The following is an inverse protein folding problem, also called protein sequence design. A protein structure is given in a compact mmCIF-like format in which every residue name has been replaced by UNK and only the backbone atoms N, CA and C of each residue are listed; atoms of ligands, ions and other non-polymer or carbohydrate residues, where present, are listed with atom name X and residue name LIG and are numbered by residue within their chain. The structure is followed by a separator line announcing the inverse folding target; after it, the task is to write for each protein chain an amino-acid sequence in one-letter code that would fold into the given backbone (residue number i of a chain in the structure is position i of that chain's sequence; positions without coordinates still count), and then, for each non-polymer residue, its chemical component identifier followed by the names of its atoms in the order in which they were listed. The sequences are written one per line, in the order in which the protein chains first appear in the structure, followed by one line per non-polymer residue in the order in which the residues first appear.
data_IF_040620332891
#
_entry.id   IF_040620332891
#
_cell.length_a   1.000
_cell.length_b   1.000
_cell.length_c   1.000
_cell.angle_alpha   90.00
_cell.angle_beta   90.00
_cell.angle_gamma   90.00
#
_symmetry.space_group_name_H-M   'P 1'
#
loop_
_entity.id
_entity.type
_entity.pdbx_description
1 polymer ?
#
# COMPACT_ATOMS: atom_id res chain seq x y z
N UNK A 1 7.78 33.17 -24.77
CA UNK A 1 7.72 31.95 -24.49
C UNK A 1 6.30 30.95 -25.21
N UNK A 2 6.90 30.42 -26.35
CA UNK A 2 5.87 29.28 -26.31
C UNK A 2 5.64 28.52 -25.34
N UNK A 3 4.34 27.92 -25.08
CA UNK A 3 4.00 26.94 -24.39
C UNK A 3 4.81 25.48 -24.75
N UNK A 4 5.36 25.06 -23.77
CA UNK A 4 5.82 23.53 -24.00
C UNK A 4 4.36 22.52 -23.95
N UNK A 5 3.65 21.97 -24.94
CA UNK A 5 2.53 21.03 -25.05
C UNK A 5 3.27 19.89 -23.92
N UNK A 6 2.29 19.61 -23.06
CA UNK A 6 2.28 18.78 -21.84
C UNK A 6 2.46 17.51 -22.65
N UNK A 7 3.70 16.57 -22.33
CA UNK A 7 3.46 15.48 -22.98
C UNK A 7 2.20 14.43 -22.31
N UNK A 8 2.16 13.45 -23.51
CA UNK A 8 0.80 12.45 -22.98
C UNK A 8 -0.30 13.02 -23.72
N UNK A 9 -0.55 13.87 -24.12
CA UNK A 9 -1.54 14.55 -24.99
C UNK A 9 -2.12 13.50 -25.71
N UNK A 10 -1.34 13.10 -26.97
CA UNK A 10 -2.73 12.47 -27.97
C UNK A 10 -0.64 11.53 -28.54
N UNK A 11 -0.76 10.66 -29.74
CA UNK A 11 0.62 10.04 -30.45
C UNK A 11 1.39 10.68 -30.88
N UNK A 12 1.09 12.25 -31.41
CA UNK A 12 2.31 13.17 -32.14
C UNK A 12 2.63 14.12 -31.33
N UNK A 13 1.90 13.78 -29.26
CA UNK A 13 2.87 14.01 -28.62
C UNK A 13 2.77 13.12 -27.34
N UNK A 14 3.88 12.01 -27.48
CA UNK A 14 3.92 10.80 -26.69
C UNK A 14 4.67 10.96 -25.32
N UNK A 15 4.26 10.19 -24.42
CA UNK A 15 4.87 10.54 -22.78
C UNK A 15 6.54 9.87 -23.20
N UNK A 16 7.05 10.76 -23.25
CA UNK A 16 8.98 10.93 -23.22
C UNK A 16 9.61 10.21 -21.97
N UNK A 17 9.50 9.11 -21.99
CA UNK A 17 10.53 8.36 -20.95
C UNK A 17 11.67 8.50 -20.84
N UNK A 18 12.40 8.84 -21.42
CA UNK A 18 13.73 9.22 -21.69
C UNK A 18 14.00 10.67 -20.42
N UNK A 19 13.36 11.00 -19.76
CA UNK A 19 13.32 12.38 -18.93
C UNK A 19 14.63 11.79 -18.27
N UNK A 20 15.56 13.28 -18.69
CA UNK A 20 17.18 13.82 -18.01
C UNK A 20 17.84 12.65 -16.83
N UNK A 21 17.40 12.23 -16.35
CA UNK A 21 18.17 10.68 -15.43
C UNK A 21 17.58 9.49 -15.83
N UNK A 22 16.71 9.22 -16.38
CA UNK A 22 15.91 7.53 -16.23
C UNK A 22 15.95 7.08 -17.67
N UNK A 23 16.94 6.01 -18.32
CA UNK A 23 17.20 4.85 -18.86
C UNK A 23 16.22 3.95 -19.29
N UNK A 24 15.17 4.56 -19.19
CA UNK A 24 14.09 3.05 -19.61
C UNK A 24 14.23 2.36 -20.71
N UNK A 25 14.68 1.30 -20.54
CA UNK A 25 14.79 0.34 -22.03
C UNK A 25 13.83 -0.08 -22.02
N UNK A 26 13.33 0.24 -23.26
CA UNK A 26 12.04 -0.25 -24.28
C UNK A 26 12.03 -1.98 -23.69
N UNK A 27 12.62 -2.80 -23.66
CA UNK A 27 12.54 -4.16 -23.38
C UNK A 27 12.03 -4.31 -21.62
N UNK A 28 12.79 -3.63 -20.86
CA UNK A 28 12.36 -3.31 -19.53
C UNK A 28 10.76 -2.78 -19.37
N UNK A 29 10.51 -2.13 -20.37
CA UNK A 29 9.37 -1.26 -20.30
C UNK A 29 7.79 -2.50 -20.60
N UNK A 30 8.12 -3.28 -21.41
CA UNK A 30 7.56 -4.28 -22.47
C UNK A 30 7.52 -5.36 -21.09
N UNK A 31 8.85 -5.33 -20.32
CA UNK A 31 8.72 -6.68 -19.12
C UNK A 31 7.86 -6.06 -18.29
N UNK A 32 7.81 -4.92 -17.66
CA UNK A 32 6.59 -4.38 -16.65
C UNK A 32 5.19 -4.17 -17.56
N UNK A 33 4.90 -4.07 -18.51
CA UNK A 33 3.64 -4.06 -19.52
C UNK A 33 2.83 -5.49 -19.02
N UNK A 34 3.83 -6.48 -19.96
CA UNK A 34 3.31 -8.33 -19.73
C UNK A 34 3.36 -8.28 -18.34
N UNK A 35 3.81 -7.93 -17.16
CA UNK A 35 3.86 -8.52 -15.94
C UNK A 35 2.51 -7.77 -15.66
N UNK A 36 1.79 -6.11 -15.58
CA UNK A 36 0.44 -6.09 -15.56
C UNK A 36 -0.33 -6.45 -15.99
N UNK A 37 -0.68 -7.52 -17.08
CA UNK A 37 -1.37 -7.40 -18.15
C UNK A 37 -2.00 -8.70 -18.41
N UNK A 38 -0.30 -9.27 -18.55
CA UNK A 38 -0.43 -10.99 -19.18
C UNK A 38 0.17 -11.63 -17.98
N UNK A 39 0.02 -11.45 -17.46
CA UNK A 39 0.60 -12.18 -16.10
C UNK A 39 0.16 -13.42 -15.65
N UNK A 40 -0.84 -13.94 -16.09
CA UNK A 40 -1.32 -15.11 -16.00
C UNK A 40 -1.29 -16.36 -17.07
N UNK A 41 -0.71 -15.35 -18.21
CA UNK A 41 -0.33 -16.29 -19.12
C UNK A 41 1.26 -16.61 -19.38
N UNK A 42 2.13 -15.97 -18.76
CA UNK A 42 3.50 -16.42 -18.25
C UNK A 42 3.98 -17.54 -18.21
N UNK A 43 4.54 -18.22 -19.07
CA UNK A 43 5.15 -19.16 -18.66
C UNK A 43 6.12 -19.20 -17.06
N UNK A 44 6.00 -20.28 -16.31
CA UNK A 44 6.51 -20.51 -14.90
C UNK A 44 7.67 -20.07 -14.76
N UNK A 45 8.46 -19.88 -15.72
CA UNK A 45 9.68 -19.65 -15.77
C UNK A 45 10.10 -18.38 -16.62
N UNK A 46 10.31 -17.10 -15.83
CA UNK A 46 11.03 -15.83 -16.49
C UNK A 46 11.97 -15.88 -16.37
N UNK A 47 13.08 -14.88 -16.99
CA UNK A 47 14.41 -14.52 -16.44
C UNK A 47 14.69 -14.08 -16.02
N UNK A 48 15.82 -14.10 -15.07
CA UNK A 48 15.68 -13.17 -13.83
C UNK A 48 15.71 -11.58 -14.15
N UNK A 49 16.39 -11.11 -15.17
CA UNK A 49 16.20 -9.52 -16.04
C UNK A 49 15.01 -8.75 -16.04
N UNK A 50 13.76 -10.06 -16.27
CA UNK A 50 11.84 -9.74 -16.53
C UNK A 50 12.08 -9.39 -14.79
N UNK A 51 12.46 -9.95 -13.95
CA UNK A 51 11.64 -9.19 -12.39
C UNK A 51 12.71 -7.90 -11.86
N UNK A 52 13.82 -7.87 -12.65
CA UNK A 52 14.75 -7.30 -12.04
C UNK A 52 14.29 -5.30 -12.74
N UNK A 53 13.84 -6.17 -13.55
CA UNK A 53 12.80 -4.81 -14.86
C UNK A 53 11.50 -3.94 -14.38
N UNK A 54 11.06 -4.97 -13.88
CA UNK A 54 9.73 -5.23 -12.85
C UNK A 54 9.62 -4.33 -12.10
N UNK A 55 10.66 -4.62 -11.32
CA UNK A 55 11.25 -4.45 -9.79
C UNK A 55 11.72 -2.78 -9.98
N UNK A 56 12.38 -2.78 -10.93
CA UNK A 56 12.95 -1.34 -11.45
C UNK A 56 11.95 0.20 -11.32
N UNK A 57 10.81 -0.89 -12.26
CA UNK A 57 10.37 0.16 -13.05
C UNK A 57 8.92 0.64 -12.25
N UNK A 58 8.53 -0.77 -11.65
CA UNK A 58 7.01 -0.23 -10.07
C UNK A 58 7.66 0.46 -9.28
N UNK A 59 8.65 0.22 -8.81
CA UNK A 59 9.31 1.31 -7.72
C UNK A 59 9.38 2.49 -7.93
N UNK A 60 10.12 2.43 -9.19
CA UNK A 60 10.10 4.55 -9.48
C UNK A 60 8.89 4.99 -10.14
N UNK A 61 8.22 4.33 -10.50
CA UNK A 61 6.49 4.82 -10.53
C UNK A 61 5.39 4.46 -9.81
N UNK A 62 5.70 3.85 -8.87
CA UNK A 62 5.50 3.49 -7.41
C UNK A 62 3.62 3.16 -7.70
N UNK A 63 3.85 1.61 -8.64
CA UNK A 63 3.04 0.89 -8.93
C UNK A 63 2.74 -0.09 -7.90
N UNK A 64 1.61 -0.04 -7.21
CA UNK A 64 1.26 -1.18 -6.36
C UNK A 64 0.54 -2.21 -7.19
N UNK A 65 1.32 -3.33 -6.77
CA UNK A 65 1.18 -4.69 -6.90
C UNK A 65 1.19 -5.48 -5.85
N UNK A 66 0.17 -5.81 -5.30
CA UNK A 66 -0.23 -6.57 -3.87
C UNK A 66 0.52 -7.63 -4.53
N UNK A 67 -0.95 -8.98 -4.48
CA UNK A 67 -0.46 -10.13 -4.12
C UNK A 67 0.89 -11.29 -5.15
N UNK A 68 0.90 -10.19 -6.58
CA UNK A 68 1.29 -10.50 -7.37
C UNK A 68 3.42 -10.31 -6.69
N UNK A 69 3.46 -9.53 -6.21
CA UNK A 69 4.61 -9.02 -5.36
C UNK A 69 4.93 -9.59 -3.73
N UNK A 70 4.15 -10.12 -3.65
CA UNK A 70 4.19 -11.39 -2.44
C UNK A 70 4.28 -12.63 -3.11
N UNK A 71 3.85 -13.33 -4.00
CA UNK A 71 4.44 -14.37 -4.60
C UNK A 71 5.84 -14.26 -5.63
N UNK A 72 6.37 -13.32 -6.35
CA UNK A 72 7.74 -12.90 -6.52
C UNK A 72 8.55 -12.81 -5.19
N UNK A 73 8.09 -12.03 -4.31
CA UNK A 73 9.11 -11.90 -2.89
C UNK A 73 9.31 -12.61 -2.49
N UNK A 74 8.16 -13.74 -2.39
CA UNK A 74 8.86 -15.08 -1.14
C UNK A 74 9.02 -16.03 -2.65
N UNK A 75 9.06 -16.00 -3.87
CA UNK A 75 9.60 -17.15 -4.96
C UNK A 75 11.09 -16.41 -4.60
N UNK A 76 11.68 -15.48 -5.08
CA UNK A 76 13.13 -14.98 -4.93
C UNK A 76 13.93 -14.56 -3.80
N UNK A 77 13.02 -14.78 -2.54
CA UNK A 77 13.40 -14.18 -1.29
C UNK A 77 13.73 -12.79 -1.36
N UNK A 78 13.24 -11.83 -1.72
CA UNK A 78 12.34 -10.30 -1.58
C UNK A 78 12.65 -9.32 -0.64
N UNK A 79 12.71 -9.03 0.47
CA UNK A 79 12.20 -9.00 1.37
C UNK A 79 11.40 -7.46 1.73
N UNK A 80 12.47 -6.86 1.00
CA UNK A 80 11.98 -5.61 0.54
C UNK A 80 10.96 -5.39 -0.22
N UNK A 81 10.24 -6.22 -1.17
CA UNK A 81 9.00 -6.75 -1.69
C UNK A 81 8.21 -6.74 -0.75
N UNK A 82 8.01 -7.93 0.14
CA UNK A 82 7.26 -8.08 0.97
C UNK A 82 6.73 -7.17 1.92
N UNK A 83 7.33 -6.20 2.46
CA UNK A 83 6.64 -5.22 3.64
C UNK A 83 5.93 -4.36 2.51
N UNK A 84 6.12 -3.30 1.55
CA UNK A 84 5.25 -2.67 0.66
C UNK A 84 3.76 -3.47 0.19
N UNK A 85 4.12 -4.78 -0.60
CA UNK A 85 2.67 -4.96 -0.67
C UNK A 85 2.05 -5.75 -0.34
N UNK A 86 2.25 -6.01 1.13
CA UNK A 86 1.76 -6.62 2.52
C UNK A 86 1.04 -5.09 3.16
N UNK A 87 1.62 -3.79 2.69
CA UNK A 87 0.91 -3.03 3.03
C UNK A 87 0.06 -2.41 2.44
N UNK A 88 0.21 -2.71 0.93
CA UNK A 88 -1.24 -2.25 -0.07
C UNK A 88 -2.04 -3.36 0.68
N UNK A 89 -1.97 -4.77 0.08
CA UNK A 89 -3.22 -5.19 0.77
C UNK A 89 -4.08 -5.50 1.86
N UNK A 90 -3.27 -4.91 3.13
CA UNK A 90 -3.86 -4.50 3.99
C UNK A 90 -4.80 -3.55 4.03
N UNK A 91 -5.03 -2.30 2.84
CA UNK A 91 -5.67 -1.81 2.80
C UNK A 91 -6.68 -2.13 1.69
N UNK A 92 -6.24 -3.03 1.35
CA UNK A 92 -7.50 -3.77 0.31
C UNK A 92 -8.97 -4.72 1.38
N UNK A 93 -10.08 -4.31 0.56
CA UNK A 93 -10.87 -5.22 1.63
C UNK A 93 -11.14 -7.16 1.27
N UNK A 94 -10.81 -7.67 2.26
CA UNK A 94 -10.93 -9.04 2.46
C UNK A 94 -11.55 -10.08 1.19
N UNK A 95 -13.38 -9.54 0.88
CA UNK A 95 -14.03 -10.18 0.01
C UNK A 95 -13.35 -9.56 -1.23
N UNK A 96 -12.40 -9.00 -1.69
CA UNK A 96 -11.50 -9.46 -2.96
C UNK A 96 -11.00 -9.78 -3.32
N UNK A 97 -10.16 -10.41 -2.00
CA UNK A 97 -9.24 -11.40 -2.23
C UNK A 97 -9.94 -13.29 -2.84
N UNK A 98 -9.61 -13.47 -4.15
CA UNK A 98 -10.05 -15.23 -4.38
C UNK A 98 -9.09 -16.19 -3.59
N UNK A 99 -9.85 -17.19 -3.84
CA UNK A 99 -8.79 -18.63 -3.71
C UNK A 99 -7.43 -18.56 -4.26
N UNK A 100 -7.63 -18.25 -5.69
CA UNK A 100 -6.05 -18.10 -6.04
C UNK A 100 -5.30 -17.17 -5.58
N UNK A 101 -5.77 -16.21 -5.33
CA UNK A 101 -4.77 -15.58 -4.35
C UNK A 101 -4.56 -16.04 -3.18
N UNK A 102 -5.30 -16.71 -2.68
CA UNK A 102 -5.12 -17.39 -1.20
C UNK A 102 -3.73 -18.24 -1.54
N UNK A 103 -4.13 -18.99 -2.67
CA UNK A 103 -2.93 -20.02 -3.03
C UNK A 103 -1.46 -19.46 -3.17
N UNK A 104 -1.92 -18.45 -3.63
CA UNK A 104 -0.61 -17.45 -4.76
C UNK A 104 0.62 -16.97 -3.32
N UNK A 105 -0.68 -16.57 -2.80
CA UNK A 105 0.00 -16.08 -1.07
C UNK A 105 0.72 -16.95 -0.54
N UNK A 106 0.46 -18.22 -0.34
CA UNK A 106 0.74 -19.51 0.28
C UNK A 106 -0.35 -19.12 1.30
N UNK A 107 -1.11 -20.66 2.05
CA UNK A 107 -1.80 -20.46 3.27
C UNK A 107 -1.35 -19.49 4.52
N UNK A 108 -0.39 -20.06 5.07
CA UNK A 108 0.23 -19.40 6.35
C UNK A 108 0.12 -17.65 5.91
N UNK A 109 0.61 -17.22 4.77
CA UNK A 109 0.47 -16.02 4.62
C UNK A 109 -0.52 -15.58 4.99
N UNK A 110 -1.71 -15.78 3.90
CA UNK A 110 -3.03 -15.82 4.10
C UNK A 110 -3.63 -15.34 5.08
N UNK A 111 -3.65 -16.81 6.09
CA UNK A 111 -3.75 -16.78 7.64
C UNK A 111 -3.40 -15.30 8.55
N UNK A 112 -2.42 -15.05 8.50
CA UNK A 112 -2.02 -13.83 8.98
C UNK A 112 -2.15 -12.70 9.11
N UNK A 113 -2.90 -12.76 7.18
CA UNK A 113 -3.18 -11.21 6.79
C UNK A 113 -4.73 -11.48 7.27
N UNK A 114 -5.87 -12.07 7.05
CA UNK A 114 -6.77 -12.48 7.64
C UNK A 114 -6.80 -12.23 9.11
N UNK A 115 -5.82 -12.27 10.25
CA UNK A 115 -5.49 -12.51 11.30
C UNK A 115 -5.36 -10.89 11.70
N UNK A 116 -4.59 -10.82 10.99
CA UNK A 116 -4.17 -8.69 11.28
C UNK A 116 -5.06 -8.03 10.87
N UNK A 117 -5.76 -8.19 9.96
CA UNK A 117 -6.94 -7.40 9.37
C UNK A 117 -8.22 -7.28 10.49
N UNK A 118 -8.41 -8.62 11.39
CA UNK A 118 -9.40 -8.85 11.88
C UNK A 118 -8.87 -7.94 13.42
N UNK A 119 -7.73 -8.54 13.83
CA UNK A 119 -7.49 -7.38 14.63
C UNK A 119 -7.65 -6.09 14.50
N UNK A 120 -7.12 -5.30 13.48
CA UNK A 120 -7.17 -4.05 12.86
C UNK A 120 -9.08 -3.52 12.76
N UNK A 121 -9.82 -4.41 12.53
CA UNK A 121 -11.14 -4.47 12.52
C UNK A 121 -12.02 -4.59 14.23
N UNK A 122 -11.35 -5.38 15.41
CA UNK A 122 -11.60 -5.34 16.45
C UNK A 122 -10.84 -4.41 17.01
N UNK A 123 -9.89 -3.63 16.61
CA UNK A 123 -9.49 -2.12 17.34
C UNK A 123 -10.46 -1.03 16.75
N UNK A 124 -10.75 -1.01 15.89
CA UNK A 124 -11.56 0.05 14.91
C UNK A 124 -13.36 0.11 15.71
N UNK A 125 -13.98 -1.43 15.97
CA UNK A 125 -15.04 -1.64 16.77
C UNK A 125 -14.72 -1.08 18.08
N UNK A 126 -13.71 -1.55 18.98
CA UNK A 126 -13.53 -1.43 20.22
C UNK A 126 -13.11 0.46 20.30
N UNK A 127 -12.78 1.10 19.46
CA UNK A 127 -12.57 2.47 19.01
C UNK A 127 -14.01 3.25 18.52
N UNK A 128 -14.75 2.36 18.18
CA UNK A 128 -16.11 2.90 18.07
C UNK A 128 -17.19 3.03 19.40
N UNK A 129 -17.03 1.69 20.07
CA UNK A 129 -17.78 1.51 21.37
C UNK A 129 -17.47 2.17 22.34
N UNK A 130 -16.23 2.01 22.42
CA UNK A 130 -15.34 2.63 23.85
C UNK A 130 -14.10 3.78 23.01
N UNK A 131 -14.61 4.70 23.02
CA UNK A 131 -13.44 5.61 22.64
C UNK A 131 -12.68 6.32 23.70
N UNK A 132 -11.22 6.56 23.30
CA UNK A 132 -10.44 6.61 24.45
C UNK A 132 -10.59 8.13 24.75
N UNK A 133 -10.56 7.91 26.22
CA UNK A 133 -10.54 9.71 26.78
C UNK A 133 -10.02 10.73 25.86
N UNK A 134 -10.44 11.39 25.75
CA UNK A 134 -9.24 12.84 25.06
C UNK A 134 -8.18 13.25 26.01
N UNK A 135 -7.08 12.79 26.14
CA UNK A 135 -6.19 13.46 27.08
C UNK A 135 -5.44 14.57 25.93
N UNK A 136 -5.29 15.84 26.82
CA UNK A 136 -5.20 17.09 26.05
C UNK A 136 -3.35 16.81 26.60
N UNK A 137 -2.20 17.25 25.54
CA UNK A 137 -0.74 17.12 25.26
C UNK A 137 -0.62 18.81 25.86
N UNK A 138 0.34 19.05 26.29
CA UNK A 138 0.91 20.42 27.22
C UNK A 138 1.01 21.00 25.43
N UNK A 139 1.35 20.42 24.88
CA UNK A 139 1.07 21.47 23.18
C UNK A 139 0.09 22.12 22.90
N UNK A 140 -1.22 21.43 22.88
CA UNK A 140 -2.43 21.64 22.56
C UNK A 140 -2.69 22.80 22.80
N UNK A 141 -3.24 23.32 21.71
CA UNK A 141 -3.12 25.19 21.78
C UNK A 141 -5.21 25.39 21.85
N UNK A 142 -5.53 24.54 21.92
CA UNK A 142 -7.77 24.83 21.93
C UNK A 142 -7.64 23.03 22.09
N UNK A 143 -8.13 22.85 23.49
CA UNK A 143 -8.91 21.52 23.58
C UNK A 143 -9.91 21.98 23.25
N UNK A 144 -10.88 22.79 22.80
CA UNK A 144 -12.42 22.76 22.32
C UNK A 144 -12.32 22.01 20.74
N UNK A 145 -11.52 22.75 19.99
CA UNK A 145 -11.20 22.31 18.47
C UNK A 145 -10.65 20.97 18.79
N UNK A 146 -9.78 20.60 19.42
CA UNK A 146 -9.33 18.83 19.35
C UNK A 146 -10.32 18.26 19.63
N UNK A 147 -11.37 18.48 20.57
CA UNK A 147 -12.18 17.81 21.10
C UNK A 147 -13.42 17.96 20.23
N UNK A 148 -13.68 19.05 19.86
CA UNK A 148 -14.18 18.70 18.16
C UNK A 148 -14.19 18.03 17.07
N UNK A 149 -12.97 17.88 16.63
CA UNK A 149 -12.37 16.67 15.29
C UNK A 149 -12.00 15.97 15.92
N UNK A 150 -11.98 15.54 17.36
CA UNK A 150 -11.84 13.91 17.63
C UNK A 150 -13.42 13.42 17.28
N UNK A 151 -14.31 13.98 18.05
CA UNK A 151 -15.80 13.56 17.92
C UNK A 151 -16.13 13.22 16.63
N UNK A 152 -15.56 14.10 15.45
CA UNK A 152 -16.20 14.10 13.74
C UNK A 152 -15.87 13.50 13.08
N UNK A 153 -14.88 12.70 13.39
CA UNK A 153 -14.25 11.38 12.74
C UNK A 153 -14.51 10.02 13.65
N UNK A 154 -15.14 9.56 14.71
CA UNK A 154 -15.02 8.78 15.24
C UNK A 154 -13.15 8.30 15.97
N UNK A 155 -12.94 9.32 15.92
CA UNK A 155 -11.62 8.77 16.99
C UNK A 155 -10.35 8.24 15.72
N UNK A 156 -10.60 8.74 14.60
CA UNK A 156 -9.40 8.07 13.82
C UNK A 156 -8.07 8.84 12.93
N UNK A 157 -8.55 10.39 13.25
CA UNK A 157 -8.08 11.10 12.26
C UNK A 157 -7.25 11.72 13.25
N UNK A 158 -5.67 11.52 13.84
CA UNK A 158 -5.34 13.21 14.22
C UNK A 158 -4.41 13.77 12.96
N UNK A 159 -4.93 14.94 13.30
CA UNK A 159 -3.83 16.31 12.80
C UNK A 159 -2.62 15.87 13.70
N UNK A 160 -1.21 16.90 13.32
CA UNK A 160 -0.06 16.10 14.13
C UNK A 160 -0.53 17.56 14.89
N UNK A 161 -1.30 18.04 15.53
CA UNK A 161 -1.86 19.38 16.02
C UNK A 161 -1.98 18.61 17.11
N UNK A 162 -3.01 17.83 17.33
CA UNK A 162 -3.81 17.40 18.61
C UNK A 162 -3.02 16.02 18.37
N UNK A 163 -1.99 15.57 19.13
CA UNK A 163 -1.34 14.52 19.94
C UNK A 163 -1.92 13.99 21.09
N UNK A 164 -3.42 12.81 21.00
CA UNK A 164 -3.74 12.31 22.05
C UNK A 164 -3.18 11.23 22.52
N UNK A 165 -3.02 11.10 23.20
CA UNK A 165 -1.98 9.86 24.02
C UNK A 165 -3.39 8.73 24.56
N UNK A 166 -3.47 7.43 24.44
CA UNK A 166 -4.19 6.75 24.91
C UNK A 166 -3.91 5.92 26.33
N UNK A 167 -4.61 6.26 27.35
CA UNK A 167 -4.36 5.82 29.05
C UNK A 167 -5.07 4.65 28.77
N UNK A 168 -4.49 2.91 28.42
CA UNK A 168 -5.01 2.09 28.72
C UNK A 168 -4.79 2.07 29.96
N UNK A 169 -6.22 2.20 30.73
CA UNK A 169 -6.61 1.52 32.10
C UNK A 169 -6.40 0.17 31.73
N UNK A 170 -5.31 -0.57 32.41
CA UNK A 170 -5.29 -2.02 32.32
C UNK A 170 -6.69 -2.67 33.33
N UNK A 171 -7.50 -3.09 33.01
CA UNK A 171 -8.36 -3.95 33.81
C UNK A 171 -7.64 -4.73 34.44
N UNK A 172 -7.30 -4.79 35.89
CA UNK A 172 -7.05 -5.79 36.86
C UNK A 172 -8.05 -6.89 36.55
N UNK A 173 -7.58 -7.94 36.99
CA UNK A 173 -8.78 -9.17 37.34
C UNK A 173 -9.65 -9.03 38.05
#
# INVERSE_FOLDING_TARGET
MPGSIPDGQDDDHPINLSTRHIDVNNVHFRYLVTFLYDYDELSDVMPLQFYLSVLHLSKMWRIPTGIKYIKLARQYSLDDWAAPAFQALIKEPLHKLTLEDAEHMGIVTYYKLVELKMKIMDHRIGLAFYPAEITHSFGCRDEVYCSKLWNSFGGGASESSCFIQRTTRRREP
#
